data_IF_152396538495
#
_entry.id   IF_152396538495
#
_cell.length_a   1.000
_cell.length_b   1.000
_cell.length_c   1.000
_cell.angle_alpha   90.00
_cell.angle_beta   90.00
_cell.angle_gamma   90.00
#
_symmetry.space_group_name_H-M   'P 1'
#
loop_
_entity.id
_entity.type
_entity.pdbx_description
1 polymer ?
#
# COMPACT_ATOMS: atom_id res chain seq x y z
N UNK A 1 -9.59 5.18 8.47
CA UNK A 1 -10.92 5.36 9.17
C UNK A 1 -11.91 6.10 8.17
N UNK A 2 -12.00 7.69 8.38
CA UNK A 2 -12.69 8.87 8.03
C UNK A 2 -12.58 8.56 6.67
N UNK A 3 -11.78 8.72 5.74
CA UNK A 3 -11.64 8.82 4.40
C UNK A 3 -12.53 7.46 3.83
N UNK A 4 -12.30 6.10 4.07
CA UNK A 4 -12.98 4.74 3.74
C UNK A 4 -14.26 5.09 4.24
N UNK A 5 -14.92 5.64 5.42
CA UNK A 5 -16.33 6.27 5.73
C UNK A 5 -16.95 7.25 5.05
N UNK A 6 -16.21 8.13 4.48
CA UNK A 6 -16.61 8.93 3.90
C UNK A 6 -16.46 9.03 1.87
N UNK A 7 -16.32 7.68 1.57
CA UNK A 7 -16.65 7.38 0.05
C UNK A 7 -17.38 6.22 0.10
N UNK A 8 -17.90 5.33 1.28
CA UNK A 8 -18.67 3.89 1.80
C UNK A 8 -17.95 3.13 1.55
N UNK A 9 -16.80 2.71 1.62
CA UNK A 9 -16.09 2.02 1.40
C UNK A 9 -15.71 0.96 2.54
N UNK A 10 -16.49 -0.24 2.27
CA UNK A 10 -16.53 -1.03 3.38
C UNK A 10 -15.27 -2.41 3.70
N UNK A 11 -14.54 -1.59 3.34
CA UNK A 11 -13.10 -2.49 3.56
C UNK A 11 -12.16 -2.48 4.81
N UNK A 12 -11.90 -3.46 5.72
CA UNK A 12 -11.24 -3.21 7.12
C UNK A 12 -9.66 -3.24 6.27
N UNK A 13 -8.81 -2.19 6.68
CA UNK A 13 -7.43 -1.85 6.65
C UNK A 13 -6.78 -2.50 7.37
N UNK A 14 -5.67 -2.96 6.58
CA UNK A 14 -4.59 -3.47 7.64
C UNK A 14 -3.44 -2.48 7.77
N UNK A 15 -3.27 -2.54 8.60
CA UNK A 15 -1.92 -1.41 9.55
C UNK A 15 -0.35 -1.55 8.74
N UNK A 16 -0.09 -0.76 7.83
CA UNK A 16 1.51 -1.42 7.48
C UNK A 16 2.77 -0.67 8.39
N UNK A 17 3.82 -0.49 8.88
CA UNK A 17 4.69 0.49 10.23
C UNK A 17 5.82 -0.23 9.70
N UNK A 18 6.75 0.51 9.72
CA UNK A 18 8.63 0.51 9.42
C UNK A 18 8.67 -0.78 9.92
N UNK A 19 8.57 -1.18 11.82
CA UNK A 19 8.99 -2.16 12.05
C UNK A 19 7.67 -3.42 12.06
N UNK A 20 6.85 -3.66 11.00
CA UNK A 20 6.66 -4.50 10.85
C UNK A 20 6.49 -5.32 9.09
N UNK A 21 6.77 -4.31 8.64
CA UNK A 21 6.80 -4.35 7.00
C UNK A 21 7.14 -5.78 6.41
N UNK A 22 8.89 -5.97 6.58
CA UNK A 22 9.18 -7.49 6.73
C UNK A 22 7.98 -8.26 6.14
N UNK A 23 7.59 -8.47 7.95
CA UNK A 23 6.76 -9.71 7.60
C UNK A 23 5.15 -9.89 6.73
N UNK A 24 5.20 -8.23 6.94
CA UNK A 24 3.83 -8.01 6.52
C UNK A 24 3.69 -8.06 5.09
N UNK A 25 4.72 -8.19 4.12
CA UNK A 25 5.30 -7.86 3.18
C UNK A 25 5.05 -9.29 2.85
N UNK A 26 5.53 -9.91 3.19
CA UNK A 26 5.19 -11.34 2.62
C UNK A 26 4.14 -11.91 3.29
N UNK A 27 3.62 -11.61 3.62
CA UNK A 27 1.88 -12.23 4.13
C UNK A 27 1.02 -11.35 2.86
N UNK A 28 1.49 -10.65 2.31
CA UNK A 28 0.79 -9.41 1.70
C UNK A 28 1.18 -10.04 -0.32
N UNK A 29 2.12 -10.54 -0.12
CA UNK A 29 2.55 -11.27 -1.29
C UNK A 29 2.33 -12.26 -1.86
N UNK A 30 2.14 -13.23 -0.88
CA UNK A 30 1.19 -14.51 -0.92
C UNK A 30 -0.01 -14.55 -1.03
N UNK A 31 -1.00 -13.27 -0.69
CA UNK A 31 -2.01 -12.94 -1.39
C UNK A 31 -2.07 -12.89 -2.44
N UNK A 32 -1.37 -11.62 -3.15
CA UNK A 32 -1.49 -11.21 -4.07
C UNK A 32 -1.06 -12.17 -4.90
N UNK A 33 -0.24 -13.15 -5.11
CA UNK A 33 -0.11 -14.29 -5.70
C UNK A 33 -1.01 -15.27 -5.94
N UNK A 34 -1.61 -15.36 -4.70
CA UNK A 34 -3.16 -16.04 -5.05
C UNK A 34 -4.11 -15.37 -5.82
N UNK A 35 -4.16 -13.57 -5.97
CA UNK A 35 -4.92 -13.17 -7.02
C UNK A 35 -5.86 -12.24 -6.18
N UNK A 36 -5.63 -11.96 -5.01
CA UNK A 36 -6.14 -10.78 -4.69
C UNK A 36 -5.93 -9.67 -5.15
N UNK A 37 -6.30 -8.45 -5.15
CA UNK A 37 -6.21 -6.88 -5.14
C UNK A 37 -5.98 -6.37 -3.98
N UNK A 38 -4.95 -5.45 -3.81
CA UNK A 38 -4.80 -4.52 -2.70
C UNK A 38 -4.02 -3.12 -2.98
N UNK A 39 -4.87 -2.16 -2.31
CA UNK A 39 -4.35 -0.47 -2.34
C UNK A 39 -3.56 -0.29 -0.99
N UNK A 40 -2.62 0.28 -1.42
CA UNK A 40 -1.57 0.47 -0.89
C UNK A 40 -1.61 2.47 -0.66
N UNK A 41 -2.20 2.85 0.74
CA UNK A 41 -2.67 4.22 1.16
C UNK A 41 -1.79 4.92 2.32
N UNK A 42 -1.46 6.06 2.23
CA UNK A 42 -0.60 6.68 3.37
C UNK A 42 -1.72 7.84 3.95
N UNK A 43 -1.26 8.22 5.02
CA UNK A 43 -1.92 9.04 5.71
C UNK A 43 -2.46 10.30 5.00
N UNK A 44 -1.10 11.08 4.29
CA UNK A 44 -1.20 12.18 3.49
C UNK A 44 -0.07 11.77 2.35
N UNK A 45 -0.69 12.50 1.18
CA UNK A 45 0.53 12.61 -0.17
C UNK A 45 0.54 11.45 -1.08
N UNK A 46 1.95 11.35 -2.00
CA UNK A 46 1.79 9.92 -2.49
C UNK A 46 2.87 8.63 -1.47
N UNK A 47 2.20 7.55 -1.64
CA UNK A 47 3.07 6.43 -0.22
C UNK A 47 4.42 6.34 -1.11
N UNK A 48 5.64 5.89 -0.09
CA UNK A 48 6.56 5.64 -0.24
C UNK A 48 7.75 7.08 -0.02
N UNK A 49 7.05 8.40 0.27
CA UNK A 49 8.29 9.08 -0.08
C UNK A 49 8.56 9.59 1.59
N UNK A 50 7.42 9.50 2.46
CA UNK A 50 7.90 9.57 3.95
C UNK A 50 7.65 8.27 4.62
N UNK A 51 6.47 7.45 3.92
CA UNK A 51 5.78 6.78 4.48
C UNK A 51 6.16 4.75 4.52
N UNK A 52 6.08 3.94 5.30
CA UNK A 52 6.56 2.75 5.08
C UNK A 52 5.46 1.92 3.24
N UNK A 53 6.02 1.08 2.85
CA UNK A 53 5.67 0.54 2.17
C UNK A 53 6.56 0.27 0.90
N UNK A 54 8.10 0.60 0.95
CA UNK A 54 9.23 0.27 -0.16
C UNK A 54 9.63 -0.71 -0.25
N UNK A 55 9.36 -1.54 0.62
CA UNK A 55 9.94 -3.49 1.03
C UNK A 55 8.68 -3.98 0.14
N UNK A 56 7.30 -3.45 0.34
CA UNK A 56 6.30 -3.80 -0.12
C UNK A 56 6.21 -4.15 -1.68
N UNK A 57 7.04 -2.93 -2.22
CA UNK A 57 6.50 -2.54 -3.07
C UNK A 57 7.71 -3.41 -3.86
N UNK A 58 8.96 -3.65 -3.86
CA UNK A 58 9.81 -4.25 -3.77
C UNK A 58 9.61 -5.56 -4.16
N UNK A 59 9.48 -6.50 -2.97
CA UNK A 59 8.96 -7.52 -3.01
C UNK A 59 7.98 -7.40 -4.16
N UNK A 60 6.78 -7.18 -4.18
CA UNK A 60 5.41 -7.32 -5.45
C UNK A 60 6.70 -7.69 -6.57
N UNK A 61 7.31 -6.31 -7.17
CA UNK A 61 8.15 -6.36 -8.17
C UNK A 61 8.79 -7.41 -8.49
N UNK A 62 9.61 -7.54 -7.26
CA UNK A 62 10.37 -8.94 -7.38
C UNK A 62 9.94 -10.89 -7.95
N UNK A 63 8.27 -10.29 -7.25
CA UNK A 63 7.79 -11.57 -7.91
C UNK A 63 6.54 -11.74 -8.94
N UNK A 64 7.06 -10.37 -9.63
CA UNK A 64 6.49 -10.20 -10.92
C UNK A 64 4.75 -10.26 -11.27
N UNK A 65 4.51 -9.14 -9.83
CA UNK A 65 3.33 -8.99 -9.39
C UNK A 65 2.81 -7.48 -9.94
N UNK A 66 2.57 -6.99 -10.66
CA UNK A 66 2.02 -5.82 -11.65
C UNK A 66 1.57 -4.82 -10.50
N UNK A 67 2.45 -3.44 -10.52
CA UNK A 67 2.34 -2.53 -9.58
C UNK A 67 2.04 -1.32 -10.65
N UNK A 68 0.42 -0.68 -9.99
CA UNK A 68 0.44 0.34 -11.05
C UNK A 68 -0.07 1.68 -9.96
N UNK A 69 0.55 2.64 -10.49
CA UNK A 69 0.72 4.08 -9.49
C UNK A 69 -0.18 4.52 -9.95
N UNK A 70 -1.30 5.13 -9.14
CA UNK A 70 -2.42 5.97 -9.26
C UNK A 70 -1.90 7.47 -8.83
N UNK A 71 -1.79 8.43 -9.62
CA UNK A 71 -1.37 9.97 -9.60
C UNK A 71 -2.28 10.83 -8.96
N UNK A 72 -1.53 11.34 -7.54
CA UNK A 72 -2.87 12.26 -6.90
C UNK A 72 -1.72 13.18 -6.16
N UNK A 73 -2.21 13.66 -4.87
CA UNK A 73 -1.64 15.09 -4.23
C UNK A 73 -0.36 14.44 -3.71
N UNK A 74 0.70 15.28 -3.67
CA UNK A 74 1.82 15.31 -3.08
C UNK A 74 2.32 16.74 -2.87
N UNK A 75 2.98 16.68 -1.93
CA UNK A 75 3.19 18.36 -0.56
C UNK A 75 4.68 18.38 -1.67
N UNK A 76 5.66 17.31 -1.64
CA UNK A 76 6.62 17.87 -2.53
C UNK A 76 6.63 18.38 -4.08
N UNK A 77 5.55 18.07 -4.16
CA UNK A 77 5.68 19.02 -5.86
C UNK A 77 4.38 19.80 -6.17
N UNK A 78 3.84 20.45 -5.18
CA UNK A 78 2.40 20.67 -4.95
C UNK A 78 2.59 22.52 -4.88
#
# INVERSE_FOLDING_TARGET
RQLLAHFGIERPPLALHAHNEDTLAERIITRLISGESLALVSDAGTPLISDPGFLLVRAARAAGIRVTPVPGPSAFIA
#
